data_IF_735369016325
#
_entry.id   IF_735369016325
#
_cell.length_a   1.000
_cell.length_b   1.000
_cell.length_c   1.000
_cell.angle_alpha   90.00
_cell.angle_beta   90.00
_cell.angle_gamma   90.00
#
_symmetry.space_group_name_H-M   'P 1'
#
loop_
_entity.id
_entity.type
_entity.pdbx_description
1 polymer ?
#
# COMPACT_ATOMS: atom_id res chain seq x y z
N UNK A 1 1.82 -11.77 40.73
CA UNK A 1 2.85 -12.94 40.12
C UNK A 1 3.35 -12.37 39.01
N UNK A 2 4.55 -11.24 39.12
CA UNK A 2 4.94 -10.43 37.92
C UNK A 2 6.30 -11.48 37.20
N UNK A 3 5.81 -12.65 36.87
CA UNK A 3 6.51 -13.52 36.20
C UNK A 3 6.99 -13.15 34.54
N UNK A 4 6.33 -12.47 34.11
CA UNK A 4 6.42 -11.51 32.86
C UNK A 4 7.25 -10.63 32.55
N UNK A 5 7.43 -9.59 33.03
CA UNK A 5 8.30 -8.65 32.87
C UNK A 5 9.98 -9.29 32.59
N UNK A 6 10.66 -9.66 33.56
CA UNK A 6 11.81 -10.40 34.25
C UNK A 6 12.04 -11.15 32.85
N UNK A 7 11.22 -11.80 32.37
CA UNK A 7 11.61 -12.74 31.14
C UNK A 7 11.38 -12.36 29.89
N UNK A 8 10.40 -11.08 29.36
CA UNK A 8 10.78 -10.37 28.21
C UNK A 8 11.77 -9.71 27.97
N UNK A 9 12.16 -9.18 29.59
CA UNK A 9 13.08 -8.13 29.18
C UNK A 9 14.92 -9.02 28.97
N UNK A 10 15.01 -10.26 29.38
CA UNK A 10 15.93 -11.44 29.63
C UNK A 10 16.02 -11.96 27.98
N UNK A 11 14.76 -12.18 27.22
CA UNK A 11 14.54 -12.22 26.05
C UNK A 11 15.12 -11.41 25.28
N UNK A 12 14.33 -10.02 25.51
CA UNK A 12 15.02 -9.06 24.26
C UNK A 12 16.54 -8.83 24.67
N UNK A 13 17.21 -9.05 25.81
CA UNK A 13 18.86 -8.66 25.72
C UNK A 13 19.36 -10.19 25.03
N UNK A 14 18.71 -11.46 24.99
CA UNK A 14 19.67 -12.25 24.41
C UNK A 14 19.11 -12.23 22.94
N UNK A 15 18.04 -11.50 23.04
CA UNK A 15 18.24 -11.09 21.17
C UNK A 15 18.63 -10.62 20.64
N UNK A 16 19.43 -9.45 21.12
CA UNK A 16 19.80 -8.30 20.88
C UNK A 16 21.85 -8.70 20.73
N UNK A 17 21.83 -9.69 22.01
CA UNK A 17 23.18 -10.27 21.86
C UNK A 17 23.16 -11.14 20.93
N UNK A 18 22.65 -12.40 20.69
CA UNK A 18 22.40 -13.12 19.34
C UNK A 18 22.25 -12.43 18.19
N UNK A 19 21.44 -11.31 17.85
CA UNK A 19 22.17 -10.23 16.92
C UNK A 19 23.12 -9.48 16.38
N UNK A 20 24.07 -9.12 17.49
CA UNK A 20 25.56 -8.97 16.99
C UNK A 20 26.16 -9.68 17.09
N UNK A 21 26.09 -11.18 17.32
CA UNK A 21 26.65 -12.17 16.91
C UNK A 21 26.64 -12.76 16.13
N UNK A 22 25.50 -12.74 15.23
CA UNK A 22 25.30 -13.73 13.89
C UNK A 22 25.85 -12.31 12.61
N UNK A 23 25.56 -11.07 12.92
CA UNK A 23 25.98 -9.97 11.99
C UNK A 23 27.64 -9.66 12.08
N UNK A 24 28.23 -10.27 13.38
CA UNK A 24 29.62 -10.54 13.30
C UNK A 24 30.01 -11.30 12.64
N UNK A 25 29.62 -12.70 12.71
CA UNK A 25 30.08 -13.51 12.62
C UNK A 25 29.76 -14.35 10.91
N UNK A 26 28.39 -13.85 10.58
CA UNK A 26 28.13 -13.61 9.20
C UNK A 26 28.55 -12.74 8.54
N UNK A 27 28.41 -11.61 9.03
CA UNK A 27 28.00 -10.57 8.07
C UNK A 27 29.51 -10.14 7.27
N UNK A 28 30.75 -10.03 8.38
CA UNK A 28 32.03 -9.93 7.81
C UNK A 28 33.12 -11.05 7.00
N UNK A 29 32.66 -12.33 6.80
CA UNK A 29 33.41 -13.71 6.22
C UNK A 29 32.48 -13.28 5.14
N UNK A 30 31.30 -13.33 4.83
CA UNK A 30 30.33 -12.80 3.36
C UNK A 30 30.90 -11.57 2.75
N UNK A 31 31.50 -10.52 3.59
CA UNK A 31 31.67 -9.19 2.87
C UNK A 31 32.94 -9.33 2.39
N UNK A 32 34.15 -10.36 3.17
CA UNK A 32 35.29 -10.40 2.57
C UNK A 32 35.04 -11.73 0.74
N UNK A 33 34.13 -12.45 1.01
CA UNK A 33 33.68 -13.04 -0.20
C UNK A 33 33.31 -12.37 -1.38
N UNK A 34 32.33 -11.35 -0.57
CA UNK A 34 32.05 -10.30 -2.46
C UNK A 34 32.64 -9.49 -2.64
N UNK A 35 34.06 -9.08 -1.84
CA UNK A 35 35.00 -7.97 -1.65
C UNK A 35 35.76 -9.07 -2.78
N UNK A 36 36.30 -10.13 -2.56
CA UNK A 36 37.39 -11.37 -3.55
C UNK A 36 36.60 -11.39 -4.59
N UNK A 37 35.40 -11.53 -4.85
CA UNK A 37 34.54 -12.36 -6.17
C UNK A 37 33.90 -11.18 -6.99
N UNK A 38 33.58 -10.02 -6.54
CA UNK A 38 32.70 -8.79 -7.03
C UNK A 38 33.47 -7.90 -7.24
N UNK A 39 34.44 -7.56 -5.79
CA UNK A 39 35.03 -6.62 -6.76
C UNK A 39 34.58 -5.46 -5.24
N UNK A 40 35.70 -4.34 -5.41
CA UNK A 40 35.18 -3.33 -3.91
C UNK A 40 34.11 -2.68 -4.10
N UNK A 41 33.32 -2.82 -5.54
CA UNK A 41 31.71 -1.97 -5.79
C UNK A 41 30.55 -2.50 -4.31
N UNK A 42 30.94 -4.19 -4.26
CA UNK A 42 30.16 -4.99 -3.14
C UNK A 42 30.62 -4.09 -1.84
N UNK A 43 29.79 -3.55 -0.99
CA UNK A 43 30.72 -2.65 0.22
C UNK A 43 30.04 -3.46 1.19
N UNK A 44 29.34 -4.51 1.34
CA UNK A 44 29.26 -5.08 2.23
C UNK A 44 27.93 -6.35 2.40
N UNK A 45 27.96 -7.37 3.00
CA UNK A 45 26.71 -8.05 3.62
C UNK A 45 26.27 -7.97 5.04
N UNK A 46 25.10 -8.13 5.03
CA UNK A 46 24.21 -7.91 6.33
C UNK A 46 23.09 -8.58 6.27
N UNK A 47 22.15 -8.83 7.19
CA UNK A 47 20.94 -9.53 7.67
C UNK A 47 20.01 -8.40 7.29
N UNK A 48 19.58 -6.80 7.16
CA UNK A 48 19.00 -6.27 6.39
C UNK A 48 19.33 -5.95 5.25
N UNK A 49 20.73 -5.86 4.47
CA UNK A 49 20.85 -5.32 3.32
C UNK A 49 20.54 -6.48 1.93
N UNK A 50 21.26 -7.83 2.70
CA UNK A 50 20.99 -9.14 1.67
C UNK A 50 19.57 -9.04 1.60
N UNK A 51 18.57 -9.41 2.57
CA UNK A 51 17.11 -9.34 2.50
C UNK A 51 16.97 -8.45 1.69
N UNK A 52 17.16 -6.67 1.69
CA UNK A 52 16.58 -5.39 0.90
C UNK A 52 17.11 -5.97 -0.73
N UNK A 53 18.29 -6.76 -1.03
CA UNK A 53 18.45 -6.63 -2.61
C UNK A 53 17.79 -8.01 -3.02
N UNK A 54 17.50 -9.17 -1.89
CA UNK A 54 16.67 -10.30 -2.32
C UNK A 54 15.26 -9.44 -3.27
N UNK A 55 14.57 -8.69 -1.67
CA UNK A 55 13.30 -8.37 -2.40
C UNK A 55 13.47 -7.53 -3.77
N UNK A 56 14.10 -6.97 -4.00
CA UNK A 56 14.61 -6.07 -5.24
C UNK A 56 15.13 -7.14 -6.36
N UNK A 57 15.88 -7.88 -6.37
CA UNK A 57 15.90 -8.90 -7.03
C UNK A 57 14.41 -9.77 -7.60
N UNK A 58 14.07 -10.25 -6.66
CA UNK A 58 13.44 -11.18 -6.97
C UNK A 58 11.86 -10.13 -7.79
N UNK A 59 11.55 -9.31 -7.24
CA UNK A 59 10.75 -8.01 -7.77
C UNK A 59 11.14 -7.66 -9.27
N UNK A 60 12.43 -7.51 -9.81
CA UNK A 60 12.89 -7.33 -11.37
C UNK A 60 12.99 -8.33 -11.64
N UNK A 61 13.07 -9.82 -11.34
CA UNK A 61 12.88 -10.53 -11.90
C UNK A 61 11.27 -10.87 -12.28
N UNK A 62 10.18 -10.70 -11.44
CA UNK A 62 8.77 -10.39 -11.69
C UNK A 62 8.64 -9.98 -12.92
N UNK A 63 8.89 -8.24 -13.10
CA UNK A 63 8.95 -7.55 -14.22
C UNK A 63 9.67 -7.83 -15.22
N UNK A 64 10.80 -8.80 -15.17
CA UNK A 64 11.00 -8.92 -16.88
C UNK A 64 10.15 -9.90 -16.98
N UNK A 65 9.85 -11.10 -16.56
CA UNK A 65 9.17 -12.39 -16.64
C UNK A 65 7.91 -11.53 -17.13
N UNK A 66 7.07 -10.46 -16.68
CA UNK A 66 5.78 -9.61 -17.11
C UNK A 66 5.79 -9.86 -18.26
N UNK A 67 4.87 -10.55 -18.86
CA UNK A 67 4.56 -9.90 -20.44
C UNK A 67 2.86 -9.09 -20.45
N UNK A 68 3.39 -7.93 -20.94
CA UNK A 68 1.78 -6.61 -20.90
C UNK A 68 1.05 -7.33 -21.96
N UNK A 69 -0.27 -6.98 -21.54
CA UNK A 69 -0.62 -7.46 -22.44
C UNK A 69 -1.95 -5.91 -22.28
N UNK A 70 -2.40 -5.64 -23.94
CA UNK A 70 -2.96 -4.88 -24.54
C UNK A 70 -4.45 -5.05 -23.60
N UNK A 71 -5.63 -3.98 -23.36
CA UNK A 71 -6.46 -4.31 -23.07
C UNK A 71 -7.84 -2.74 -23.08
N UNK A 72 -8.61 -2.61 -23.57
CA UNK A 72 -9.78 -1.33 -24.06
C UNK A 72 -10.88 -1.43 -22.70
N UNK A 73 -11.13 -0.28 -22.60
CA UNK A 73 -12.64 -0.03 -21.96
C UNK A 73 -12.63 1.39 -22.33
N UNK A 74 -14.44 1.37 -22.36
CA UNK A 74 -15.64 2.37 -23.36
C UNK A 74 -16.00 3.36 -21.95
N UNK A 75 -15.39 4.40 -22.15
CA UNK A 75 -16.68 5.24 -21.42
C UNK A 75 -17.13 6.34 -21.87
N UNK A 76 -18.15 6.72 -21.60
CA UNK A 76 -18.86 7.51 -22.10
C UNK A 76 -19.70 8.98 -21.31
N UNK A 77 -20.13 9.33 -21.86
CA UNK A 77 -20.80 10.76 -21.16
C UNK A 77 -22.14 10.81 -21.78
N UNK A 78 -23.16 10.68 -20.61
CA UNK A 78 -24.41 10.78 -21.17
C UNK A 78 -25.47 12.07 -21.18
N UNK A 79 -26.71 12.27 -21.58
CA UNK A 79 -26.93 13.24 -21.71
C UNK A 79 -28.64 13.01 -21.31
N UNK A 80 -29.44 14.30 -21.19
CA UNK A 80 -28.99 15.46 -20.47
C UNK A 80 -28.73 15.53 -19.05
N UNK A 81 -27.92 16.74 -18.67
CA UNK A 81 -27.10 16.59 -17.26
C UNK A 81 -26.03 15.12 -17.29
N UNK A 82 -24.64 15.81 -17.81
CA UNK A 82 -23.67 14.95 -18.12
C UNK A 82 -23.35 13.90 -17.00
N UNK A 83 -23.17 12.87 -17.19
CA UNK A 83 -23.17 12.00 -15.94
C UNK A 83 -21.84 10.72 -16.75
N UNK A 84 -21.08 10.46 -16.17
CA UNK A 84 -20.06 9.59 -16.71
C UNK A 84 -20.57 7.92 -16.54
N UNK A 85 -20.31 6.85 -17.26
CA UNK A 85 -20.64 5.87 -17.41
C UNK A 85 -19.10 4.99 -18.15
N UNK A 86 -19.31 3.66 -18.13
CA UNK A 86 -18.54 2.91 -18.26
C UNK A 86 -18.88 1.62 -18.92
N UNK A 87 -18.77 1.09 -20.09
CA UNK A 87 -18.87 -0.03 -20.54
C UNK A 87 -18.49 -1.44 -19.75
N UNK A 88 -19.55 -2.17 -19.10
CA UNK A 88 -19.77 -3.07 -18.22
C UNK A 88 -19.62 -4.43 -18.76
N UNK A 89 -20.42 -4.95 -19.78
CA UNK A 89 -20.73 -5.92 -20.36
C UNK A 89 -20.70 -5.95 -21.95
N UNK A 90 -20.48 -6.87 -22.92
CA UNK A 90 -20.96 -7.18 -24.16
C UNK A 90 -21.52 -8.62 -24.42
N UNK A 91 -22.73 -8.43 -24.92
CA UNK A 91 -23.49 -9.50 -25.03
C UNK A 91 -23.54 -10.70 -24.11
N UNK A 92 -23.22 -9.68 -22.37
CA UNK A 92 -23.40 -10.16 -21.17
C UNK A 92 -22.15 -10.98 -20.84
N UNK A 93 -21.27 -10.75 -21.26
CA UNK A 93 -19.97 -10.89 -20.78
C UNK A 93 -19.20 -9.80 -20.48
N UNK A 94 -18.58 -9.95 -19.21
CA UNK A 94 -18.08 -8.93 -18.97
C UNK A 94 -16.57 -8.26 -19.49
N UNK A 95 -16.55 -6.78 -19.71
CA UNK A 95 -15.78 -6.81 -20.08
C UNK A 95 -14.35 -6.49 -18.80
N UNK A 96 -13.47 -7.26 -19.76
CA UNK A 96 -12.35 -7.70 -19.42
C UNK A 96 -11.18 -6.13 -18.69
N UNK A 97 -10.86 -6.58 -17.51
CA UNK A 97 -9.66 -5.28 -16.94
C UNK A 97 -8.68 -5.72 -16.42
N UNK A 98 -7.26 -5.05 -16.34
CA UNK A 98 -5.94 -5.38 -16.08
C UNK A 98 -5.92 -6.67 -14.93
N UNK A 99 -7.08 -6.50 -14.17
CA UNK A 99 -6.73 -7.63 -13.28
C UNK A 99 -7.38 -8.85 -13.29
N UNK A 100 -7.94 -8.78 -14.34
CA UNK A 100 -8.55 -10.07 -15.23
C UNK A 100 -7.77 -11.23 -16.02
N UNK A 101 -6.24 -10.32 -16.45
CA UNK A 101 -4.65 -10.83 -16.73
C UNK A 101 -3.80 -11.64 -15.66
N UNK A 102 -3.60 -12.82 -16.00
CA UNK A 102 -1.96 -13.31 -15.44
C UNK A 102 -0.70 -12.96 -15.77
N UNK A 103 0.19 -13.02 -15.02
CA UNK A 103 1.80 -12.45 -15.31
C UNK A 103 2.06 -12.72 -16.79
N UNK A 104 1.82 -13.86 -17.42
CA UNK A 104 1.77 -14.49 -18.87
C UNK A 104 0.83 -13.55 -19.92
N UNK A 105 0.14 -12.99 -19.58
CA UNK A 105 -0.34 -12.11 -20.21
C UNK A 105 -1.81 -12.85 -20.52
N UNK A 106 -2.05 -14.06 -20.02
CA UNK A 106 -3.54 -14.29 -20.78
C UNK A 106 -4.49 -14.14 -19.59
N UNK A 107 -6.02 -14.54 -20.48
CA UNK A 107 -7.16 -13.87 -19.52
C UNK A 107 -7.46 -15.11 -18.59
N UNK A 108 -7.23 -14.66 -17.22
CA UNK A 108 -7.53 -15.60 -16.02
C UNK A 108 -8.78 -15.83 -16.15
N UNK A 109 -9.78 -15.33 -16.27
CA UNK A 109 -10.79 -14.93 -15.55
C UNK A 109 -12.13 -15.60 -17.04
N UNK A 110 -12.77 -16.83 -16.77
CA UNK A 110 -13.32 -17.57 -17.89
C UNK A 110 -14.66 -16.55 -18.13
N UNK A 111 -15.05 -16.50 -19.23
CA UNK A 111 -16.55 -15.74 -19.70
C UNK A 111 -16.12 -13.96 -19.69
N UNK A 112 -14.79 -13.56 -19.38
CA UNK A 112 -14.98 -11.86 -19.87
C UNK A 112 -14.77 -11.64 -21.36
N UNK A 113 -15.17 -10.95 -22.16
CA UNK A 113 -14.99 -10.04 -22.97
C UNK A 113 -13.48 -9.06 -22.98
N UNK A 114 -12.38 -9.98 -23.66
CA UNK A 114 -11.87 -9.00 -23.81
C UNK A 114 -11.27 -8.02 -24.81
N UNK A 115 -11.53 -6.91 -24.96
CA UNK A 115 -11.64 -5.77 -26.09
C UNK A 115 -10.01 -5.63 -26.40
N UNK A 116 -10.02 -5.61 -27.80
CA UNK A 116 -8.58 -4.73 -28.34
C UNK A 116 -8.67 -3.74 -28.73
N UNK A 117 -8.42 -2.73 -29.48
CA UNK A 117 -8.47 -1.48 -29.96
C UNK A 117 -9.23 -1.40 -31.56
N UNK A 118 -9.86 -2.60 -31.99
CA UNK A 118 -10.04 -2.38 -33.22
C UNK A 118 -11.61 -2.53 -32.50
N UNK A 119 -12.12 -3.97 -31.94
CA UNK A 119 -13.42 -4.01 -31.01
C UNK A 119 -13.92 -2.82 -30.31
N UNK A 120 -12.94 -2.20 -29.84
CA UNK A 120 -13.23 -1.20 -29.01
C UNK A 120 -13.75 0.55 -29.73
N UNK A 121 -12.75 0.50 -30.77
CA UNK A 121 -13.41 1.37 -31.73
C UNK A 121 -14.43 1.25 -32.55
N UNK A 122 -15.15 -0.04 -32.87
CA UNK A 122 -15.89 -0.69 -33.65
C UNK A 122 -17.46 -0.45 -32.68
N UNK A 123 -16.74 -1.18 -31.73
CA UNK A 123 -18.20 -0.83 -30.37
C UNK A 123 -18.13 0.75 -30.26
N UNK A 124 -17.10 1.92 -30.24
CA UNK A 124 -17.63 3.02 -29.84
C UNK A 124 -17.93 4.13 -30.89
N UNK A 125 -18.00 3.06 -32.19
CA UNK A 125 -18.77 4.00 -33.69
C UNK A 125 -19.88 2.96 -33.74
N UNK A 126 -20.41 2.42 -33.02
CA UNK A 126 -21.87 1.82 -33.82
C UNK A 126 -22.81 2.00 -31.95
N UNK A 127 -22.24 2.28 -30.90
CA UNK A 127 -22.94 2.76 -29.78
C UNK A 127 -23.63 4.55 -29.74
N UNK A 128 -21.99 5.07 -30.48
CA UNK A 128 -22.52 6.54 -31.18
C UNK A 128 -23.84 7.13 -31.19
N UNK A 129 -24.56 8.37 -30.21
CA UNK A 129 -25.47 8.60 -31.07
C UNK A 129 -26.88 7.59 -30.75
N UNK A 130 -26.26 6.59 -30.41
CA UNK A 130 -27.50 5.75 -30.05
C UNK A 130 -28.28 6.43 -28.74
N UNK A 131 -29.66 5.86 -28.42
CA UNK A 131 -30.60 6.07 -27.46
C UNK A 131 -30.34 5.09 -26.54
N UNK A 132 -29.59 5.28 -25.15
CA UNK A 132 -29.82 4.83 -24.26
C UNK A 132 -30.99 4.85 -22.80
N UNK A 133 -31.44 3.36 -22.55
CA UNK A 133 -32.74 3.79 -21.43
C UNK A 133 -31.53 3.33 -20.04
N UNK A 134 -32.52 3.68 -18.85
CA UNK A 134 -31.72 3.50 -17.33
C UNK A 134 -32.59 2.41 -17.18
N UNK A 135 -32.15 1.18 -16.77
CA UNK A 135 -32.41 -0.19 -16.82
C UNK A 135 -33.00 -0.17 -15.47
N UNK A 136 -31.94 0.06 -14.45
CA UNK A 136 -32.05 0.21 -13.08
C UNK A 136 -31.56 0.72 -12.28
N UNK A 137 -31.65 1.06 -11.28
CA UNK A 137 -31.36 2.61 -9.90
C UNK A 137 -30.91 1.36 -8.56
N UNK A 138 -29.43 0.97 -8.36
CA UNK A 138 -29.76 0.00 -7.06
C UNK A 138 -28.55 1.32 -6.16
N UNK A 139 -29.18 1.81 -5.24
CA UNK A 139 -28.46 2.65 -3.81
C UNK A 139 -28.00 1.42 -2.95
N UNK A 140 -26.95 1.64 -2.54
CA UNK A 140 -26.39 0.87 -1.15
C UNK A 140 -25.46 2.08 -0.78
N UNK A 141 -26.23 1.58 0.39
CA UNK A 141 -25.25 2.54 1.61
C UNK A 141 -23.90 2.13 2.23
N UNK A 142 -23.25 2.97 2.06
CA UNK A 142 -21.78 3.00 2.18
C UNK A 142 -21.10 3.54 3.18
N UNK A 143 -20.56 2.95 4.41
CA UNK A 143 -19.47 3.75 5.43
C UNK A 143 -18.50 3.66 5.03
N UNK A 144 -17.64 5.15 5.94
CA UNK A 144 -16.26 4.69 5.67
C UNK A 144 -15.62 4.83 7.21
N UNK A 145 -14.41 3.46 7.15
CA UNK A 145 -14.42 3.97 8.84
C UNK A 145 -12.71 5.12 8.55
N UNK A 146 -12.87 5.14 9.85
CA UNK A 146 -11.27 6.22 9.73
C UNK A 146 -9.99 5.23 9.61
N UNK A 147 -9.06 6.04 9.20
CA UNK A 147 -7.90 5.36 8.84
C UNK A 147 -7.53 5.04 10.34
N UNK A 148 -6.82 3.86 10.76
CA UNK A 148 -5.67 3.81 11.30
C UNK A 148 -5.08 4.70 11.64
N UNK A 149 -4.07 4.98 12.94
CA UNK A 149 -3.36 5.64 13.25
C UNK A 149 -2.21 4.94 12.74
N UNK A 150 -0.78 5.81 12.87
CA UNK A 150 0.51 5.60 11.52
C UNK A 150 0.94 4.89 12.34
N UNK A 151 1.72 4.06 11.44
CA UNK A 151 3.05 2.97 12.08
C UNK A 151 4.05 4.07 11.16
N UNK A 152 5.44 3.43 11.05
CA UNK A 152 6.26 4.07 10.96
C UNK A 152 6.63 4.24 9.37
N UNK A 153 5.76 3.17 8.89
CA UNK A 153 6.07 2.61 7.23
C UNK A 153 4.97 3.56 6.45
N UNK A 154 3.84 3.67 7.62
CA UNK A 154 2.46 4.60 7.07
C UNK A 154 2.99 5.98 6.93
N UNK A 155 3.15 6.38 7.88
CA UNK A 155 3.75 7.81 8.19
C UNK A 155 4.89 8.38 6.77
N UNK A 156 5.90 7.33 6.67
CA UNK A 156 6.40 7.73 5.51
C UNK A 156 5.69 7.56 4.42
N UNK A 157 4.88 6.84 4.00
CA UNK A 157 4.03 6.57 2.60
C UNK A 157 3.17 8.26 2.63
N UNK A 158 2.65 8.55 4.26
CA UNK A 158 1.51 9.75 3.47
C UNK A 158 2.25 10.75 3.71
N UNK A 159 3.29 10.76 3.86
CA UNK A 159 4.14 12.26 3.72
C UNK A 159 4.97 12.01 2.43
N UNK A 160 5.79 10.98 1.72
CA UNK A 160 6.02 10.97 0.57
C UNK A 160 4.56 11.17 -0.74
N UNK A 161 3.74 10.87 -0.44
CA UNK A 161 2.66 11.10 -1.42
C UNK A 161 1.90 12.58 -0.74
N UNK A 162 1.58 12.92 -0.03
CA UNK A 162 1.31 14.48 0.27
C UNK A 162 2.18 14.90 0.30
N UNK A 163 3.57 15.27 0.81
CA UNK A 163 4.59 16.33 0.75
C UNK A 163 5.75 16.19 0.42
N UNK A 164 6.15 15.71 -0.56
CA UNK A 164 7.33 14.88 -1.60
C UNK A 164 8.64 14.58 -0.34
N UNK A 165 8.05 14.13 0.56
CA UNK A 165 9.57 14.14 1.62
C UNK A 165 9.52 12.65 1.78
N UNK A 166 11.41 12.62 1.84
CA UNK A 166 11.81 11.21 1.59
C UNK A 166 11.65 10.67 2.96
N UNK A 167 12.03 9.60 3.15
CA UNK A 167 11.58 9.14 4.83
C UNK A 167 12.95 9.47 6.01
N UNK A 168 14.16 9.90 5.57
CA UNK A 168 15.19 10.50 6.32
C UNK A 168 14.35 11.93 6.86
N UNK A 169 14.06 12.78 5.76
CA UNK A 169 13.49 13.90 5.99
C UNK A 169 11.84 14.12 6.95
N UNK A 170 10.99 12.70 6.77
CA UNK A 170 9.86 12.48 7.45
C UNK A 170 10.67 11.80 9.18
N UNK A 171 11.43 10.98 9.22
CA UNK A 171 11.70 10.74 10.26
C UNK A 171 12.68 11.89 11.06
N UNK A 172 13.34 12.71 10.71
CA UNK A 172 13.74 14.15 11.45
C UNK A 172 12.78 14.81 12.01
N UNK A 173 11.75 14.94 10.92
CA UNK A 173 10.26 16.06 11.77
C UNK A 173 9.52 15.39 12.84
N UNK A 174 9.37 14.28 12.20
CA UNK A 174 8.63 13.52 13.49
C UNK A 174 9.53 12.98 14.51
N UNK A 175 10.75 13.07 15.16
CA UNK A 175 12.27 13.05 15.68
C UNK A 175 11.42 14.52 17.00
N UNK A 176 11.52 15.00 15.88
CA UNK A 176 11.22 16.64 16.32
C UNK A 176 9.77 17.20 17.05
N UNK A 177 9.10 16.31 16.60
CA UNK A 177 7.44 16.81 17.03
C UNK A 177 7.30 15.44 18.31
N UNK A 178 7.93 14.18 18.58
CA UNK A 178 7.82 13.52 19.56
C UNK A 178 8.48 14.12 20.85
N UNK A 179 9.99 14.69 19.96
CA UNK A 179 10.47 15.48 21.20
C UNK A 179 9.92 16.50 21.96
N UNK A 180 8.76 17.02 21.30
CA UNK A 180 7.79 18.18 21.72
C UNK A 180 6.64 17.74 22.19
N UNK A 181 6.29 16.32 22.18
CA UNK A 181 5.14 16.22 23.27
C UNK A 181 4.06 16.39 22.54
N UNK A 182 4.45 16.30 20.97
CA UNK A 182 3.33 16.44 20.02
C UNK A 182 2.70 15.10 19.11
N UNK A 183 3.61 14.08 18.99
CA UNK A 183 2.82 12.58 18.86
C UNK A 183 3.82 11.47 19.78
N UNK A 184 3.27 10.66 19.79
CA UNK A 184 3.65 9.21 20.68
C UNK A 184 5.28 8.81 19.95
N UNK A 185 5.61 7.87 20.42
CA UNK A 185 6.84 7.50 19.87
C UNK A 185 6.56 6.96 18.31
N UNK A 186 7.52 7.69 17.05
CA UNK A 186 7.45 7.67 16.24
C UNK A 186 7.96 6.05 15.32
N UNK A 187 8.64 5.20 16.06
CA UNK A 187 9.18 3.63 15.77
C UNK A 187 8.05 3.07 15.97
N UNK A 188 7.26 2.69 15.39
CA UNK A 188 6.45 1.56 15.88
C UNK A 188 5.72 0.87 14.61
N UNK A 189 5.47 -0.60 14.88
CA UNK A 189 4.79 -1.37 13.54
C UNK A 189 3.59 -1.74 14.16
N UNK A 190 2.92 -1.01 15.47
CA UNK A 190 1.18 -1.10 15.69
C UNK A 190 1.07 0.00 15.41
N UNK A 191 -0.40 -0.08 15.47
CA UNK A 191 -1.76 0.68 15.30
C UNK A 191 -2.61 0.76 16.59
N UNK A 192 -2.14 -0.12 17.58
CA UNK A 192 -2.65 -0.03 18.98
C UNK A 192 -2.28 0.66 19.39
N UNK A 193 -3.70 1.07 20.29
CA UNK A 193 -3.61 2.62 21.42
C UNK A 193 -3.80 2.10 22.71
N UNK A 194 -3.30 2.64 23.69
CA UNK A 194 -3.36 2.74 24.99
C UNK A 194 -5.15 2.61 25.12
N UNK A 195 -5.99 3.04 26.07
CA UNK A 195 -6.97 3.12 26.64
C UNK A 195 -6.86 4.87 27.01
N UNK A 196 -5.90 4.87 27.79
CA UNK A 196 -5.92 6.42 28.29
C UNK A 196 -5.18 7.31 26.61
N UNK A 197 -4.49 6.82 25.86
CA UNK A 197 -4.19 7.90 24.24
C UNK A 197 -5.47 7.70 23.75
N UNK A 198 -6.27 6.54 23.69
CA UNK A 198 -7.72 6.65 22.67
C UNK A 198 -8.30 7.96 23.46
N UNK A 199 -8.56 8.19 24.87
CA UNK A 199 -9.22 9.02 25.63
C UNK A 199 -8.66 10.36 25.51
N UNK A 200 -7.11 10.41 25.62
CA UNK A 200 -6.93 11.95 25.32
C UNK A 200 -7.18 12.09 23.86
N UNK A 201 -6.90 11.29 22.93
CA UNK A 201 -6.97 11.69 21.28
C UNK A 201 -8.76 12.20 21.05
N UNK A 202 -9.66 11.67 21.80
CA UNK A 202 -10.95 11.81 22.00
C UNK A 202 -11.43 13.13 22.85
N UNK A 203 -10.71 13.27 23.80
CA UNK A 203 -11.02 15.27 24.51
C UNK A 203 -10.67 15.95 23.51
N UNK A 204 -9.12 15.58 23.13
CA UNK A 204 -8.55 16.22 21.78
C UNK A 204 -9.42 16.85 20.77
N UNK A 205 -10.28 15.94 20.37
CA UNK A 205 -10.82 16.25 19.08
C UNK A 205 -12.41 16.58 19.53
N UNK A 206 -12.53 16.47 20.94
CA UNK A 206 -13.80 17.56 20.90
C UNK A 206 -13.62 19.27 21.41
N UNK A 207 -12.32 19.42 21.75
CA UNK A 207 -11.80 20.31 22.11
C UNK A 207 -11.44 21.60 20.90
N UNK A 208 -11.21 20.61 19.85
CA UNK A 208 -10.56 21.18 18.83
C UNK A 208 -11.19 21.27 17.37
N UNK A 209 -11.90 19.85 17.50
CA UNK A 209 -13.03 19.80 16.37
C UNK A 209 -14.42 19.10 16.39
N UNK A 210 -14.98 20.70 17.30
CA UNK A 210 -16.33 20.37 17.56
C UNK A 210 -17.38 20.36 16.56
N UNK A 211 -16.82 20.61 15.57
CA UNK A 211 -18.06 19.92 14.06
C UNK A 211 -17.78 19.05 13.86
N UNK A 212 -16.85 17.86 13.96
CA UNK A 212 -17.05 16.59 13.27
C UNK A 212 -17.15 15.56 14.30
N UNK A 213 -17.95 15.96 15.81
CA UNK A 213 -18.24 15.16 16.49
C UNK A 213 -19.36 14.86 16.28
N UNK A 214 -20.73 15.39 15.69
CA UNK A 214 -22.18 15.35 15.32
C UNK A 214 -22.36 14.45 14.05
N UNK A 215 -21.08 14.69 13.05
CA UNK A 215 -21.15 13.93 12.23
C UNK A 215 -20.88 12.59 11.80
N UNK A 216 -20.71 11.85 12.94
CA UNK A 216 -20.11 10.77 13.37
C UNK A 216 -21.05 9.89 13.84
N UNK A 217 -22.29 10.69 14.15
CA UNK A 217 -23.58 9.89 15.22
C UNK A 217 -24.51 9.83 14.38
N UNK A 218 -24.34 10.62 13.39
CA UNK A 218 -25.61 10.41 12.28
C UNK A 218 -25.13 9.15 11.30
#
# INVERSE_FOLDING_TARGET
PSRGLGDVYKRQVEAQETRRVVDRLYGYPVSEVLWKKIGREAKSAGRVQSVAVRLVVDRERERIAFTPVEYWGIDAQFLPGPFPGRLATVDGARVATGSDFDDDGRLSREGAAHLDEASAQALTSALSGQAFTVDSVTQKPSSRKPKAPFMTSTLQQEASGRLRWGAQRTMRVAQSLYENGYITYMRTDSTTLSEQALNAARNQARDCLLYTSDAADE
#
